data_IF_629921277809
#
_entry.id   IF_629921277809
#
_cell.length_a   1.000
_cell.length_b   1.000
_cell.length_c   1.000
_cell.angle_alpha   90.00
_cell.angle_beta   90.00
_cell.angle_gamma   90.00
#
_symmetry.space_group_name_H-M   'P 1'
#
loop_
_entity.id
_entity.type
_entity.pdbx_description
1 polymer ?
#
# COMPACT_ATOMS: atom_id res chain seq x y z
N UNK A 1 24.18 26.61 28.58
CA UNK A 1 23.88 25.02 28.47
C UNK A 1 22.32 24.70 29.55
N UNK A 2 21.75 25.88 28.82
CA UNK A 2 19.94 25.82 28.93
C UNK A 2 19.01 25.68 27.93
N UNK A 3 20.22 25.32 26.93
CA UNK A 3 18.95 25.32 25.01
C UNK A 3 19.07 24.08 24.40
N UNK A 4 19.40 23.13 25.27
CA UNK A 4 19.02 21.87 24.87
C UNK A 4 16.82 21.58 25.42
N UNK A 5 16.74 22.40 24.91
CA UNK A 5 15.48 22.56 25.42
C UNK A 5 14.32 22.91 24.16
N UNK A 6 14.57 23.68 23.08
CA UNK A 6 13.83 24.57 22.30
C UNK A 6 13.98 23.77 20.77
N UNK A 7 14.48 22.72 19.71
CA UNK A 7 14.65 22.80 18.70
C UNK A 7 14.03 21.38 18.49
N UNK A 8 14.52 20.18 19.21
CA UNK A 8 13.64 18.84 19.16
C UNK A 8 12.41 19.07 20.12
N UNK A 9 12.40 20.39 20.24
CA UNK A 9 10.43 19.92 20.50
C UNK A 9 9.36 19.82 19.60
N UNK A 10 9.26 20.77 18.12
CA UNK A 10 8.79 20.12 17.18
C UNK A 10 9.05 19.70 15.99
N UNK A 11 9.04 18.78 15.96
CA UNK A 11 8.77 17.58 15.17
C UNK A 11 7.11 17.53 15.16
N UNK A 12 6.64 18.28 15.81
CA UNK A 12 5.18 18.64 16.74
C UNK A 12 3.91 18.64 15.79
N UNK A 13 3.83 19.23 14.58
CA UNK A 13 2.97 19.19 13.56
C UNK A 13 2.96 17.83 13.08
N UNK A 14 2.86 18.10 11.76
CA UNK A 14 2.15 16.71 11.16
C UNK A 14 2.64 16.88 9.68
N UNK A 15 3.98 16.18 9.10
CA UNK A 15 4.20 16.13 8.40
C UNK A 15 3.26 15.13 7.45
N UNK A 16 2.09 15.48 7.53
CA UNK A 16 0.59 15.12 6.80
C UNK A 16 0.50 13.87 6.50
N UNK A 17 1.38 12.96 6.58
CA UNK A 17 0.84 11.25 5.73
C UNK A 17 1.47 10.48 7.52
N UNK A 18 1.91 10.84 8.45
CA UNK A 18 2.19 10.01 9.25
C UNK A 18 1.35 10.16 10.86
N UNK A 19 0.11 11.09 11.25
CA UNK A 19 -0.32 11.52 12.14
C UNK A 19 -1.56 10.67 12.14
N UNK A 20 -1.33 9.72 10.87
CA UNK A 20 -3.01 8.37 10.81
C UNK A 20 -2.25 6.80 11.10
N UNK A 21 -1.06 6.98 11.47
CA UNK A 21 -0.72 5.52 11.94
C UNK A 21 -0.92 5.21 13.26
N UNK A 22 -0.02 5.88 14.40
CA UNK A 22 -0.44 5.92 15.68
C UNK A 22 -0.16 7.22 16.42
N UNK A 23 -1.43 7.02 17.24
CA UNK A 23 -1.44 8.30 18.37
C UNK A 23 -1.06 8.21 19.78
N UNK A 24 0.49 9.11 19.73
CA UNK A 24 1.39 8.98 20.35
C UNK A 24 0.96 8.83 22.39
N UNK A 25 -0.23 9.51 22.42
CA UNK A 25 -1.29 9.91 24.03
C UNK A 25 -1.85 9.04 23.98
N UNK A 26 -2.64 8.22 23.17
CA UNK A 26 -3.40 7.06 23.38
C UNK A 26 -2.53 5.53 23.96
N UNK A 27 -1.24 5.86 23.80
CA UNK A 27 -0.75 4.58 24.51
C UNK A 27 -0.57 4.42 26.03
N UNK A 28 -1.62 5.58 26.77
CA UNK A 28 -1.57 5.20 27.87
C UNK A 28 -3.09 5.19 28.94
N UNK A 29 -3.97 5.02 27.49
CA UNK A 29 -5.32 4.97 27.58
C UNK A 29 -6.03 3.38 28.44
N UNK A 30 -6.30 3.04 29.46
CA UNK A 30 -6.28 1.89 29.70
C UNK A 30 -7.09 1.22 28.61
N UNK A 31 -6.87 0.54 27.87
CA UNK A 31 -7.94 -0.56 26.63
C UNK A 31 -7.02 -2.08 26.27
N UNK A 32 -7.44 -3.02 26.25
CA UNK A 32 -7.38 -4.30 26.06
C UNK A 32 -6.33 -4.43 24.54
N UNK A 33 -5.16 -4.89 25.37
CA UNK A 33 -4.37 -5.67 23.72
C UNK A 33 -5.49 -6.26 22.30
N UNK A 34 -5.69 -5.98 20.97
CA UNK A 34 -6.49 -6.45 20.19
C UNK A 34 -6.79 -8.29 20.66
N UNK A 35 -7.64 -8.53 20.93
CA UNK A 35 -8.21 -10.26 21.31
C UNK A 35 -8.81 -10.45 20.02
N UNK A 36 -8.86 -11.86 19.44
CA UNK A 36 -9.23 -12.57 18.46
C UNK A 36 -10.93 -12.65 18.86
N UNK A 37 -11.92 -12.27 18.19
CA UNK A 37 -13.49 -12.66 18.72
C UNK A 37 -13.66 -13.86 17.55
N UNK A 38 -13.59 -14.79 17.88
CA UNK A 38 -13.71 -16.00 16.60
C UNK A 38 -15.27 -16.54 17.02
N UNK A 39 -16.40 -15.99 16.08
CA UNK A 39 -17.88 -16.32 16.01
C UNK A 39 -17.37 -18.48 15.36
N UNK A 40 -17.77 -18.86 16.47
CA UNK A 40 -17.51 -20.77 16.17
C UNK A 40 -18.83 -21.03 15.08
N UNK A 41 -18.99 -20.30 15.11
CA UNK A 41 -20.36 -21.12 13.52
C UNK A 41 -19.52 -20.48 11.99
N UNK A 42 -19.36 -19.33 12.27
CA UNK A 42 -18.14 -18.57 11.46
C UNK A 42 -16.95 -19.40 10.57
N UNK A 43 -16.54 -19.53 12.13
CA UNK A 43 -15.34 -20.12 12.25
C UNK A 43 -15.41 -21.65 11.25
N UNK A 44 -16.65 -22.26 11.46
CA UNK A 44 -16.63 -23.92 11.04
C UNK A 44 -16.85 -23.77 9.37
N UNK A 45 -17.66 -22.77 8.70
CA UNK A 45 -17.83 -22.74 7.37
C UNK A 45 -16.89 -22.71 6.44
N UNK A 46 -16.27 -21.14 7.17
CA UNK A 46 -15.16 -20.66 6.80
C UNK A 46 -13.84 -21.55 6.85
N UNK A 47 -13.34 -22.63 7.48
CA UNK A 47 -12.65 -23.78 7.39
C UNK A 47 -12.69 -24.42 6.28
N UNK A 48 -13.66 -25.13 6.30
CA UNK A 48 -14.29 -25.71 4.46
C UNK A 48 -13.63 -24.99 3.37
N UNK A 49 -14.37 -23.85 3.22
CA UNK A 49 -14.00 -22.91 2.93
C UNK A 49 -12.99 -22.27 2.25
N UNK A 50 -12.31 -22.30 3.13
CA UNK A 50 -10.57 -21.18 2.84
C UNK A 50 -9.51 -22.97 2.33
N UNK A 51 -10.16 -23.96 2.90
CA UNK A 51 -9.39 -25.18 2.45
C UNK A 51 -9.35 -25.28 0.85
N UNK A 52 -11.06 -24.97 0.33
CA UNK A 52 -10.91 -25.18 -1.15
C UNK A 52 -10.54 -24.05 -2.20
N UNK A 53 -10.20 -23.25 -1.40
CA UNK A 53 -9.42 -22.07 -1.68
C UNK A 53 -8.34 -21.89 -2.48
N UNK A 54 -7.89 -21.44 -3.53
CA UNK A 54 -6.77 -21.54 -4.27
C UNK A 54 -5.08 -20.96 -3.50
N UNK A 55 -4.41 -20.85 -3.84
CA UNK A 55 -3.40 -20.05 -3.66
C UNK A 55 -3.24 -18.63 -3.52
N UNK A 56 -3.14 -17.76 -3.06
CA UNK A 56 -3.08 -16.03 -3.16
C UNK A 56 -2.56 -15.58 -4.41
N UNK A 57 -1.95 -16.52 -5.02
CA UNK A 57 -1.10 -16.12 -6.32
C UNK A 57 -1.67 -16.64 -7.75
N UNK A 58 -2.07 -18.04 -7.60
CA UNK A 58 -2.89 -19.09 -8.24
C UNK A 58 -4.56 -18.10 -8.69
N UNK A 59 -5.04 -17.08 -7.35
CA UNK A 59 -6.08 -16.47 -7.51
C UNK A 59 -5.95 -15.26 -8.32
N UNK A 60 -4.67 -14.47 -7.90
CA UNK A 60 -4.71 -13.47 -9.03
C UNK A 60 -4.69 -13.96 -10.20
N UNK A 61 -4.01 -14.87 -11.34
CA UNK A 61 -4.33 -15.07 -12.10
C UNK A 61 -5.27 -15.51 -12.89
N UNK A 62 -6.01 -16.76 -11.65
CA UNK A 62 -7.27 -16.72 -11.99
C UNK A 62 -9.15 -16.02 -12.63
N UNK A 63 -8.15 -14.68 -11.05
CA UNK A 63 -9.29 -13.53 -11.52
C UNK A 63 -8.91 -12.95 -12.40
N UNK A 64 -7.40 -12.63 -13.43
CA UNK A 64 -7.39 -12.01 -14.73
C UNK A 64 -8.21 -12.69 -15.81
N UNK A 65 -9.11 -14.19 -15.82
CA UNK A 65 -9.34 -14.73 -17.06
C UNK A 65 -10.76 -13.90 -16.72
N UNK A 66 -11.43 -12.93 -15.44
CA UNK A 66 -12.56 -13.04 -15.11
C UNK A 66 -12.78 -11.46 -15.63
N UNK A 67 -11.47 -10.41 -15.07
CA UNK A 67 -11.50 -9.17 -15.24
C UNK A 67 -10.38 -8.47 -15.71
N UNK A 68 -9.89 -7.58 -16.16
CA UNK A 68 -9.24 -7.37 -16.96
C UNK A 68 -7.80 -6.47 -16.02
N UNK A 69 -8.60 -5.91 -14.65
CA UNK A 69 -7.48 -5.02 -13.40
C UNK A 69 -7.93 -5.99 -12.36
N UNK A 70 -6.86 -6.61 -11.94
CA UNK A 70 -7.37 -6.43 -10.38
C UNK A 70 -6.45 -5.79 -9.46
N UNK A 71 -6.67 -4.65 -8.86
CA UNK A 71 -6.13 -3.90 -7.63
C UNK A 71 -5.61 -4.12 -6.43
N UNK A 72 -4.47 -4.55 -6.61
CA UNK A 72 -3.66 -5.38 -4.86
C UNK A 72 -3.73 -4.06 -3.96
N UNK A 73 -4.75 -4.27 -3.05
CA UNK A 73 -4.84 -3.01 -1.89
C UNK A 73 -3.71 -3.92 -1.24
N UNK A 74 -2.58 -2.93 -0.44
CA UNK A 74 -1.93 -3.15 0.12
C UNK A 74 -1.67 -2.37 1.68
N UNK A 75 -1.13 -2.94 2.65
CA UNK A 75 -1.87 -1.90 4.13
C UNK A 75 0.22 -1.67 4.66
N UNK A 76 0.11 -0.41 4.33
CA UNK A 76 1.58 0.51 4.34
C UNK A 76 2.53 -0.69 5.15
N UNK A 77 3.79 -0.47 4.96
CA UNK A 77 4.82 -1.38 5.46
C UNK A 77 4.64 -2.79 5.79
N UNK A 78 3.88 -3.49 5.57
CA UNK A 78 4.00 -4.65 5.71
C UNK A 78 4.89 -5.48 4.49
N UNK A 79 5.72 -6.15 5.39
CA UNK A 79 6.85 -6.72 4.51
C UNK A 79 6.15 -7.98 3.43
N UNK A 80 5.70 -8.78 4.22
CA UNK A 80 5.30 -9.84 3.38
C UNK A 80 4.05 -9.57 2.24
N UNK A 81 3.43 -8.68 2.09
CA UNK A 81 2.76 -7.65 1.09
C UNK A 81 3.58 -7.65 -0.18
N UNK A 82 5.13 -6.91 -0.23
CA UNK A 82 5.73 -7.16 -1.86
C UNK A 82 6.57 -8.29 -1.38
N UNK A 83 7.26 -9.14 -0.45
CA UNK A 83 7.45 -10.51 -0.95
C UNK A 83 6.50 -11.37 -1.51
N UNK A 84 5.23 -11.25 -1.31
CA UNK A 84 4.24 -11.98 -2.46
C UNK A 84 4.51 -11.37 -3.72
N UNK A 85 4.24 -10.08 -3.59
CA UNK A 85 5.08 -9.81 -5.35
C UNK A 85 6.11 -10.00 -5.85
N UNK A 86 6.99 -9.94 -5.11
CA UNK A 86 7.94 -10.84 -5.57
C UNK A 86 7.78 -12.34 -5.94
N UNK A 87 7.18 -13.05 -5.68
CA UNK A 87 6.80 -14.56 -5.63
C UNK A 87 5.37 -14.33 -6.40
N UNK A 88 4.89 -13.15 -6.62
CA UNK A 88 3.84 -13.56 -8.06
C UNK A 88 4.43 -13.32 -9.32
N UNK A 89 5.06 -12.37 -9.55
CA UNK A 89 5.59 -11.97 -10.48
C UNK A 89 6.26 -13.05 -11.45
N UNK A 90 6.87 -14.05 -11.26
CA UNK A 90 7.25 -15.39 -11.97
C UNK A 90 5.61 -16.17 -12.38
N UNK A 91 5.10 -16.25 -11.59
CA UNK A 91 3.54 -16.81 -11.66
C UNK A 91 2.42 -16.33 -12.81
N UNK A 92 2.55 -14.96 -12.70
CA UNK A 92 2.29 -13.89 -13.67
C UNK A 92 2.74 -14.34 -14.91
N UNK A 93 4.05 -14.47 -15.13
CA UNK A 93 4.79 -14.72 -16.69
C UNK A 93 4.71 -15.92 -16.83
N UNK A 94 4.86 -16.96 -16.19
CA UNK A 94 4.31 -18.24 -16.54
C UNK A 94 2.88 -18.47 -17.21
N UNK A 95 1.30 -17.81 -16.48
CA UNK A 95 0.78 -17.80 -17.21
C UNK A 95 0.23 -16.62 -18.02
N UNK A 96 1.65 -16.19 -18.89
CA UNK A 96 1.33 -15.22 -19.90
C UNK A 96 0.79 -13.90 -19.66
N UNK A 97 0.93 -13.39 -18.15
CA UNK A 97 0.74 -12.30 -17.96
C UNK A 97 2.07 -11.22 -17.46
N UNK A 98 2.25 -10.98 -18.46
CA UNK A 98 3.78 -10.21 -18.60
C UNK A 98 3.96 -8.50 -18.34
N UNK A 99 3.31 -8.17 -17.45
CA UNK A 99 2.47 -6.75 -16.77
C UNK A 99 2.54 -6.76 -14.86
N UNK A 100 2.59 -5.86 -14.59
CA UNK A 100 2.78 -5.28 -13.74
C UNK A 100 2.31 -3.88 -13.16
N UNK A 101 1.30 -3.23 -12.85
CA UNK A 101 1.27 -1.90 -12.17
C UNK A 101 1.60 -1.64 -10.91
N UNK A 102 2.42 -0.70 -10.56
CA UNK A 102 3.07 -0.50 -9.42
C UNK A 102 3.27 0.84 -8.83
N UNK A 103 2.70 0.93 -7.54
CA UNK A 103 2.63 2.65 -7.39
C UNK A 103 3.86 2.82 -6.82
N UNK A 104 4.60 2.06 -6.31
CA UNK A 104 6.03 2.65 -5.71
C UNK A 104 6.98 3.33 -6.83
N UNK A 105 6.35 3.59 -7.97
CA UNK A 105 7.44 4.06 -9.51
C UNK A 105 6.43 4.84 -9.95
N UNK A 106 6.89 5.90 -10.23
CA UNK A 106 6.31 6.81 -10.88
C UNK A 106 6.18 6.77 -12.54
N UNK A 107 4.99 6.78 -12.88
CA UNK A 107 4.67 6.97 -14.60
C UNK A 107 6.06 7.77 -15.68
N UNK A 108 6.18 8.40 -15.15
CA UNK A 108 7.42 9.62 -15.63
C UNK A 108 8.72 9.05 -15.78
N UNK A 109 8.99 7.77 -14.75
CA UNK A 109 9.87 7.25 -14.63
C UNK A 109 9.83 5.64 -15.76
N UNK A 110 8.95 5.63 -16.69
CA UNK A 110 9.07 4.42 -17.27
C UNK A 110 10.05 3.78 -18.29
N UNK A 111 11.00 4.80 -19.04
CA UNK A 111 12.09 4.43 -19.66
C UNK A 111 13.28 3.56 -18.77
N UNK A 112 13.23 4.65 -17.58
CA UNK A 112 14.15 4.06 -16.43
C UNK A 112 13.89 2.63 -16.12
N UNK A 113 12.83 2.45 -15.96
CA UNK A 113 12.05 0.97 -15.46
C UNK A 113 12.15 0.29 -16.21
N UNK A 114 12.23 0.01 -17.54
CA UNK A 114 12.10 -0.72 -18.56
C UNK A 114 13.79 -1.05 -18.77
N UNK A 115 14.48 -0.20 -18.57
CA UNK A 115 15.93 -0.03 -18.70
C UNK A 115 16.88 -0.99 -17.34
N UNK A 116 15.90 -0.88 -16.41
CA UNK A 116 16.52 -1.83 -15.23
C UNK A 116 15.97 -2.83 -15.42
N UNK A 117 14.77 -3.30 -15.34
CA UNK A 117 14.19 -4.71 -15.71
C UNK A 117 14.69 -5.08 -17.18
N UNK A 118 15.52 -4.76 -17.94
CA UNK A 118 16.14 -5.55 -18.91
C UNK A 118 17.28 -6.02 -19.29
N UNK A 119 18.00 -4.83 -18.09
CA UNK A 119 19.58 -4.92 -17.96
C UNK A 119 20.02 -5.63 -18.16
N UNK A 120 21.78 -5.97 -18.41
CA UNK A 120 22.36 -7.03 -18.70
C UNK A 120 22.97 -7.77 -17.11
N UNK A 121 23.07 -6.72 -16.09
CA UNK A 121 22.90 -6.70 -14.50
C UNK A 121 22.14 -5.90 -14.08
N UNK A 122 21.63 -6.62 -12.76
CA UNK A 122 20.87 -5.68 -12.33
C UNK A 122 21.59 -4.16 -11.24
N UNK A 123 21.08 -3.47 -11.57
CA UNK A 123 21.53 -2.03 -10.94
C UNK A 123 20.93 -1.42 -9.97
N UNK A 124 21.00 -1.88 -8.69
CA UNK A 124 20.44 -1.42 -7.36
C UNK A 124 20.67 0.07 -7.42
N UNK A 125 21.55 1.22 -7.87
CA UNK A 125 21.53 2.63 -7.71
C UNK A 125 20.45 3.25 -8.57
N UNK A 126 20.24 2.40 -9.09
CA UNK A 126 19.33 3.09 -10.51
C UNK A 126 17.65 2.72 -10.05
N UNK A 127 17.62 1.38 -9.22
CA UNK A 127 16.55 1.12 -8.39
C UNK A 127 16.50 2.31 -7.18
N UNK A 128 17.40 2.69 -6.76
CA UNK A 128 16.88 3.33 -5.66
C UNK A 128 16.33 4.52 -6.08
N UNK A 129 17.14 5.43 -7.76
CA UNK A 129 17.12 7.00 -7.88
C UNK A 129 15.29 6.70 -8.51
N UNK A 130 14.91 5.62 -8.83
CA UNK A 130 13.42 5.15 -8.98
C UNK A 130 12.74 6.13 -8.28
N UNK A 131 12.68 4.63 -6.73
CA UNK A 131 11.89 4.62 -5.84
C UNK A 131 12.65 6.41 -4.98
N UNK A 132 13.28 7.24 -5.24
CA UNK A 132 13.71 8.25 -4.45
C UNK A 132 12.58 9.22 -5.26
N UNK A 133 12.86 9.14 -6.76
CA UNK A 133 12.14 9.68 -7.63
C UNK A 133 10.68 9.83 -7.71
N UNK A 134 9.79 8.81 -6.93
CA UNK A 134 8.93 8.66 -6.48
C UNK A 134 8.16 9.32 -4.93
N UNK A 135 8.87 8.94 -4.37
CA UNK A 135 8.87 9.37 -2.56
C UNK A 135 10.40 9.51 -2.08
N UNK A 136 11.27 10.57 -1.67
CA UNK A 136 12.43 10.84 -0.94
C UNK A 136 12.39 10.24 0.71
N UNK A 137 11.07 9.84 0.50
CA UNK A 137 11.53 8.86 2.45
C UNK A 137 10.81 7.46 2.40
N UNK A 138 10.74 7.08 0.93
CA UNK A 138 10.59 5.25 0.89
C UNK A 138 11.56 4.60 0.13
N UNK A 139 12.94 4.67 1.18
CA UNK A 139 13.83 3.93 0.72
C UNK A 139 13.41 2.76 1.51
N UNK A 140 13.12 1.71 1.02
CA UNK A 140 13.08 0.44 1.72
C UNK A 140 13.44 -0.60 0.78
N UNK A 141 13.93 -1.61 0.97
CA UNK A 141 14.95 -3.05 0.83
C UNK A 141 13.52 -3.91 -0.33
N UNK A 142 12.36 -4.00 0.19
CA UNK A 142 11.32 -4.75 0.00
C UNK A 142 11.12 -3.84 -1.69
N UNK A 143 10.61 -2.98 -1.88
CA UNK A 143 10.23 -1.74 -3.03
C UNK A 143 11.46 -2.49 -4.06
N UNK A 144 12.87 -1.80 -3.55
CA UNK A 144 13.46 -2.86 -5.03
C UNK A 144 13.49 -3.95 -5.32
N UNK A 145 13.31 -4.82 -4.51
CA UNK A 145 12.83 -6.35 -4.55
C UNK A 145 12.13 -6.69 -6.20
N UNK A 146 11.10 -5.85 -6.02
CA UNK A 146 10.12 -5.81 -7.01
C UNK A 146 11.13 -5.82 -7.72
N UNK A 147 11.33 -4.92 -8.35
CA UNK A 147 12.25 -4.65 -9.80
C UNK A 147 13.30 -5.79 -10.27
N UNK A 148 13.79 -6.20 -9.11
CA UNK A 148 15.20 -7.29 -8.63
C UNK A 148 14.41 -8.75 -9.90
N UNK A 149 12.75 -9.26 -9.04
CA UNK A 149 12.49 -10.01 -9.66
C UNK A 149 11.91 -10.14 -10.92
N UNK A 150 11.51 -8.61 -11.69
CA UNK A 150 11.40 -8.60 -12.41
C UNK A 150 12.29 -8.71 -13.78
N UNK A 151 13.32 -8.41 -13.16
CA UNK A 151 14.53 -8.32 -13.88
C UNK A 151 14.90 -10.11 -13.85
N UNK A 152 14.76 -10.59 -12.82
CA UNK A 152 15.57 -12.20 -12.85
C UNK A 152 15.03 -12.61 -13.81
N UNK A 153 13.10 -12.60 -13.75
CA UNK A 153 12.21 -13.72 -14.64
C UNK A 153 12.94 -12.73 -15.95
N UNK A 154 13.47 -11.90 -16.39
CA UNK A 154 13.71 -11.31 -17.86
C UNK A 154 14.83 -12.10 -17.72
N UNK A 155 16.07 -12.16 -17.02
CA UNK A 155 17.53 -13.09 -17.53
C UNK A 155 17.20 -14.09 -17.80
N UNK A 156 16.32 -14.96 -16.98
CA UNK A 156 15.90 -16.46 -17.64
C UNK A 156 15.45 -16.74 -19.07
N UNK A 157 14.67 -15.56 -19.91
CA UNK A 157 14.28 -15.71 -21.15
C UNK A 157 15.26 -15.62 -22.48
N UNK A 158 14.79 -15.86 -23.37
CA UNK A 158 15.65 -15.88 -24.56
C UNK A 158 15.18 -14.59 -25.36
N UNK A 159 15.89 -13.94 -26.23
CA UNK A 159 16.20 -12.81 -27.03
C UNK A 159 14.38 -12.24 -27.61
N UNK A 160 13.75 -13.42 -27.52
CA UNK A 160 12.46 -12.87 -28.83
C UNK A 160 11.19 -13.47 -27.34
N UNK A 161 11.97 -13.94 -26.35
CA UNK A 161 10.79 -14.35 -25.14
C UNK A 161 10.15 -12.75 -24.79
N UNK A 162 8.73 -12.40 -24.49
CA UNK A 162 8.00 -11.20 -24.48
C UNK A 162 8.69 -10.61 -22.75
N UNK A 163 8.90 -9.90 -22.77
CA UNK A 163 9.85 -9.03 -21.80
C UNK A 163 8.57 -8.89 -20.56
N UNK A 164 8.81 -9.36 -19.35
CA UNK A 164 8.11 -8.84 -17.94
C UNK A 164 8.48 -7.32 -17.52
N UNK A 165 6.83 -6.52 -17.57
CA UNK A 165 7.86 -4.89 -17.50
C UNK A 165 6.46 -4.89 -16.53
N UNK A 166 7.32 -3.71 -15.37
CA UNK A 166 6.82 -3.08 -14.40
C UNK A 166 6.64 -1.76 -14.91
N UNK A 167 5.44 -1.22 -14.48
CA UNK A 167 4.52 -0.07 -14.99
C UNK A 167 4.44 0.95 -14.03
N UNK A 168 5.32 2.21 -13.71
CA UNK A 168 5.12 3.02 -12.84
C UNK A 168 3.74 3.36 -12.84
N UNK A 169 2.68 3.38 -11.77
CA UNK A 169 1.53 4.14 -11.76
C UNK A 169 0.88 5.10 -10.51
N UNK A 170 2.55 5.34 -10.03
CA UNK A 170 2.43 6.38 -8.67
C UNK A 170 2.70 8.00 -9.59
N UNK A 171 2.39 8.96 -8.85
CA UNK A 171 2.47 10.13 -9.13
C UNK A 171 2.93 11.26 -8.31
N UNK A 172 4.05 11.77 -7.57
CA UNK A 172 4.50 12.50 -6.96
C UNK A 172 3.96 14.04 -7.57
N UNK A 173 3.07 14.85 -6.27
CA UNK A 173 3.16 16.25 -6.31
C UNK A 173 4.52 16.64 -5.92
N UNK A 174 4.33 18.47 -6.66
CA UNK A 174 4.92 19.11 -6.24
C UNK A 174 5.16 19.68 -4.53
N UNK A 175 5.77 19.13 -3.31
CA UNK A 175 5.42 19.24 -2.39
C UNK A 175 6.51 20.04 -2.08
N UNK A 176 7.26 20.88 -2.66
CA UNK A 176 7.86 21.80 -2.69
C UNK A 176 7.32 23.43 -2.28
N UNK A 177 5.87 23.36 -2.77
CA UNK A 177 5.18 24.59 -2.13
C UNK A 177 5.03 24.14 -0.47
N UNK A 178 4.39 23.12 -0.32
CA UNK A 178 4.82 22.82 1.53
C UNK A 178 5.58 23.35 2.33
N UNK A 179 5.67 24.66 3.31
CA UNK A 179 7.23 25.29 3.84
C UNK A 179 6.35 25.18 4.91
N UNK A 180 5.41 25.26 5.32
CA UNK A 180 5.05 25.90 6.70
C UNK A 180 4.24 24.66 7.44
N UNK A 181 3.97 24.71 8.74
CA UNK A 181 2.71 23.60 9.17
C UNK A 181 1.15 24.52 9.17
N UNK A 182 0.57 24.08 8.44
CA UNK A 182 -0.83 24.63 7.83
C UNK A 182 -0.98 24.75 6.34
N UNK A 183 0.01 24.57 5.48
CA UNK A 183 0.43 24.64 3.81
C UNK A 183 -0.74 23.22 3.26
N UNK A 184 -0.41 22.06 3.97
CA UNK A 184 -0.92 21.20 3.75
C UNK A 184 -2.88 21.16 3.94
N UNK A 185 -2.91 22.04 4.34
CA UNK A 185 -4.32 22.06 4.36
C UNK A 185 -5.12 23.44 3.47
N UNK A 186 -3.97 24.44 3.45
CA UNK A 186 -4.40 25.70 2.62
C UNK A 186 -4.77 24.93 1.09
N UNK A 187 -5.64 25.58 0.94
CA UNK A 187 -6.42 25.58 -0.38
C UNK A 187 -5.32 26.35 -1.38
N UNK A 188 -5.06 27.25 -1.59
CA UNK A 188 -4.11 27.89 -2.29
C UNK A 188 -2.69 27.33 -2.43
N UNK A 189 -2.16 26.86 -1.70
CA UNK A 189 -0.81 26.20 -1.31
C UNK A 189 -1.48 24.38 -2.36
N UNK A 190 -2.42 23.67 -1.58
CA UNK A 190 -2.62 22.75 -2.71
C UNK A 190 -3.12 23.05 -3.99
N UNK A 191 -3.54 23.92 -4.63
CA UNK A 191 -3.90 24.20 -5.91
C UNK A 191 -2.17 24.06 -6.18
N UNK A 192 -1.06 24.59 -5.66
CA UNK A 192 0.11 24.68 -6.14
C UNK A 192 0.90 23.22 -6.20
N UNK A 193 0.82 22.63 -5.24
CA UNK A 193 0.81 20.88 -4.92
C UNK A 193 0.71 19.78 -5.89
N UNK A 194 -0.92 20.40 -6.28
CA UNK A 194 -1.56 19.63 -7.33
C UNK A 194 -1.67 19.99 -9.16
N UNK A 195 -0.68 21.32 -9.30
CA UNK A 195 -1.05 22.05 -10.89
C UNK A 195 -0.65 21.04 -11.34
N UNK A 196 0.23 20.10 -11.52
CA UNK A 196 -0.14 19.04 -12.35
C UNK A 196 -0.28 17.63 -12.29
N UNK A 197 -1.85 18.18 -11.24
CA UNK A 197 -2.69 16.88 -11.22
C UNK A 197 -3.06 15.99 -9.68
N UNK A 198 -4.40 15.55 -9.98
CA UNK A 198 -4.14 15.33 -8.17
C UNK A 198 -4.14 13.29 -8.32
N UNK A 199 -3.07 13.34 -7.02
CA UNK A 199 -2.34 11.60 -7.56
C UNK A 199 -3.70 10.49 -7.79
N UNK A 200 -4.97 10.72 -7.06
CA UNK A 200 -5.71 9.52 -7.49
C UNK A 200 -6.36 9.63 -8.85
N UNK A 201 -6.28 10.69 -9.36
CA UNK A 201 -6.75 11.11 -10.94
C UNK A 201 -5.42 10.77 -11.82
N UNK A 202 -4.40 10.89 -12.07
CA UNK A 202 -3.26 10.47 -12.14
C UNK A 202 -3.19 9.12 -12.58
N UNK A 203 -3.16 8.10 -11.11
CA UNK A 203 -2.93 6.90 -11.25
C UNK A 203 -4.04 6.30 -12.52
N UNK A 204 -5.18 6.61 -12.26
CA UNK A 204 -6.10 6.57 -12.97
C UNK A 204 -6.34 6.70 -14.38
N UNK A 205 -5.42 7.94 -14.95
CA UNK A 205 -5.46 8.09 -16.00
C UNK A 205 -4.02 7.23 -16.45
N UNK A 206 -2.68 6.71 -15.59
CA UNK A 206 -1.84 5.63 -15.86
C UNK A 206 -2.02 4.25 -16.30
N UNK A 207 -3.52 4.10 -15.34
CA UNK A 207 -3.76 2.40 -15.76
C UNK A 207 -4.61 2.19 -16.58
N UNK A 208 -5.64 3.26 -17.09
CA UNK A 208 -6.24 3.85 -18.36
C UNK A 208 -5.31 3.43 -19.85
N UNK A 209 -4.42 4.07 -19.48
CA UNK A 209 -3.25 4.46 -20.70
C UNK A 209 -2.15 2.75 -20.69
N UNK A 210 -1.94 2.35 -19.86
CA UNK A 210 -1.25 1.27 -19.99
C UNK A 210 -1.72 0.60 -20.19
N UNK A 211 -3.02 -0.22 -19.53
CA UNK A 211 -3.91 -1.35 -19.65
C UNK A 211 -4.81 -1.75 -20.02
N UNK A 212 -5.89 -0.83 -19.75
CA UNK A 212 -7.63 -0.55 -20.07
C UNK A 212 -7.58 -0.41 -21.37
N UNK A 213 -7.10 0.55 -21.73
CA UNK A 213 -6.95 1.24 -23.59
C UNK A 213 -6.00 0.14 -24.41
N UNK A 214 -5.52 -0.30 -24.00
CA UNK A 214 -4.59 -1.31 -24.92
C UNK A 214 -4.69 -3.02 -24.66
N UNK A 215 -6.02 -3.29 -24.37
CA UNK A 215 -6.65 -4.58 -23.62
C UNK A 215 -5.86 -5.26 -23.05
N UNK A 216 -4.75 -4.42 -22.00
CA UNK A 216 -4.16 -5.30 -21.66
C UNK A 216 -4.27 -5.74 -20.17
N UNK A 217 -4.00 -7.02 -19.63
CA UNK A 217 -4.86 -7.64 -18.49
C UNK A 217 -3.85 -7.42 -17.57
N UNK A 218 -3.76 -7.01 -15.92
CA UNK A 218 -2.57 -7.16 -15.08
C UNK A 218 -3.51 -6.73 -13.95
N UNK A 219 -2.32 -7.27 -12.70
CA UNK A 219 -2.36 -6.56 -11.56
C UNK A 219 -1.86 -5.43 -11.56
N UNK A 220 -2.53 -4.55 -10.49
CA UNK A 220 -1.78 -3.52 -10.07
C UNK A 220 -1.88 -3.08 -8.64
N UNK A 221 -0.74 -3.04 -7.97
CA UNK A 221 -0.20 -3.06 -6.55
C UNK A 221 0.05 -1.45 -6.36
N UNK A 222 -1.24 -1.41 -5.19
CA UNK A 222 -1.30 0.13 -4.70
C UNK A 222 -1.62 0.07 -3.46
N UNK A 223 -1.04 0.97 -2.61
CA UNK A 223 -1.62 1.20 -0.98
C UNK A 223 -3.24 0.96 -1.33
N UNK A 224 -3.78 0.35 -0.19
CA UNK A 224 -5.42 -0.18 -0.03
C UNK A 224 -6.25 0.98 -0.23
N UNK A 225 -6.33 2.33 0.37
CA UNK A 225 -6.74 3.55 0.11
C UNK A 225 -6.88 3.94 -1.35
N UNK A 226 -6.25 3.62 -2.28
CA UNK A 226 -6.31 3.75 -3.44
C UNK A 226 -6.48 2.27 -4.01
N UNK A 227 -6.99 1.38 -3.47
CA UNK A 227 -7.19 0.48 -4.69
C UNK A 227 -8.82 -0.18 -4.11
N UNK A 228 -9.70 0.59 -3.51
CA UNK A 228 -10.97 0.59 -2.79
C UNK A 228 -11.96 0.77 -3.93
N UNK A 229 -13.07 -0.46 -4.83
CA UNK A 229 -13.64 -0.12 -5.73
C UNK A 229 -15.16 -0.50 -5.19
N UNK A 230 -15.49 -0.93 -4.39
CA UNK A 230 -17.13 -0.41 -3.41
C UNK A 230 -17.22 0.74 -2.22
N UNK A 231 -16.26 0.29 -1.81
CA UNK A 231 -16.07 1.23 -0.57
C UNK A 231 -15.47 2.60 -0.59
N UNK A 232 -16.68 3.44 -0.46
CA UNK A 232 -16.08 5.01 -0.34
C UNK A 232 -15.37 5.39 0.93
N UNK A 233 -14.22 6.44 0.73
CA UNK A 233 -14.24 6.58 2.24
C UNK A 233 -14.71 8.68 2.31
N UNK A 234 -15.99 8.96 2.89
CA UNK A 234 -16.79 10.02 3.16
C UNK A 234 -15.80 10.74 3.28
N UNK A 235 -15.10 10.75 4.57
CA UNK A 235 -13.95 11.86 5.20
C UNK A 235 -13.12 12.35 4.31
N UNK A 236 -12.30 11.04 3.47
CA UNK A 236 -11.63 11.59 2.02
C UNK A 236 -11.96 12.86 1.42
N UNK A 237 -13.27 12.01 1.20
CA UNK A 237 -13.85 13.02 -0.44
C UNK A 237 -14.31 14.29 -0.07
N UNK A 238 -14.99 14.50 1.57
CA UNK A 238 -15.02 15.75 2.39
C UNK A 238 -14.05 16.64 2.32
N UNK A 239 -12.88 16.27 3.00
CA UNK A 239 -11.33 16.60 2.95
C UNK A 239 -11.37 17.62 1.33
N UNK A 240 -10.92 16.63 0.51
CA UNK A 240 -10.74 17.48 -0.56
C UNK A 240 -11.74 18.01 -1.47
N UNK A 241 -13.18 18.12 -0.92
CA UNK A 241 -13.98 19.25 -1.18
C UNK A 241 -13.61 20.59 -0.23
N UNK A 242 -13.16 20.23 0.96
CA UNK A 242 -13.06 21.75 2.09
C UNK A 242 -11.82 22.17 1.54
N UNK A 243 -10.93 21.37 0.69
CA UNK A 243 -9.57 21.47 0.39
C UNK A 243 -9.67 22.18 -1.30
N UNK A 244 -10.68 22.33 -1.70
CA UNK A 244 -11.48 23.04 -2.94
C UNK A 244 -11.02 22.35 -4.21
N UNK A 245 -11.30 20.68 -4.00
CA UNK A 245 -10.81 20.14 -4.78
C UNK A 245 -12.46 19.13 -4.90
N UNK A 246 -13.76 19.27 -5.17
CA UNK A 246 -15.09 18.83 -5.10
C UNK A 246 -15.05 17.61 -5.83
N UNK A 247 -15.86 16.37 -5.52
CA UNK A 247 -16.09 15.28 -6.27
C UNK A 247 -14.57 14.32 -5.88
N UNK A 248 -13.82 14.36 -5.79
CA UNK A 248 -12.83 13.89 -5.69
C UNK A 248 -12.93 12.42 -4.93
N UNK A 249 -13.00 11.20 -5.58
CA UNK A 249 -13.03 9.98 -4.97
C UNK A 249 -11.44 9.16 -5.01
N UNK A 250 -11.41 7.96 -4.63
CA UNK A 250 -10.26 7.18 -4.55
C UNK A 250 -10.30 6.59 -6.23
N UNK A 251 -8.70 6.20 -6.53
CA UNK A 251 -8.64 5.37 -7.83
C UNK A 251 -9.37 4.55 -8.38
N UNK A 252 -9.33 3.18 -7.19
CA UNK A 252 -10.42 2.07 -7.34
C UNK A 252 -11.80 2.67 -7.61
N UNK A 253 -12.37 3.35 -7.12
CA UNK A 253 -13.80 3.72 -7.14
C UNK A 253 -14.04 4.21 -8.54
N UNK A 254 -13.10 5.30 -8.91
CA UNK A 254 -13.50 5.86 -10.30
C UNK A 254 -12.89 5.04 -11.28
N UNK A 255 -12.02 3.88 -11.41
CA UNK A 255 -12.33 3.01 -12.18
C UNK A 255 -13.38 2.23 -12.02
N UNK A 256 -13.98 1.87 -11.15
CA UNK A 256 -15.13 0.80 -10.98
C UNK A 256 -16.17 1.54 -11.34
N UNK A 257 -16.10 3.04 -11.19
CA UNK A 257 -17.22 3.77 -11.76
C UNK A 257 -17.70 3.78 -13.66
N UNK A 258 -15.82 3.87 -14.16
CA UNK A 258 -15.74 3.95 -15.52
C UNK A 258 -15.62 2.45 -16.23
N UNK A 259 -15.14 1.61 -15.54
CA UNK A 259 -14.96 0.13 -16.38
C UNK A 259 -16.17 -1.31 -15.87
N UNK A 260 -16.88 -0.37 -14.46
CA UNK A 260 -17.51 -1.70 -14.16
C UNK A 260 -17.19 -2.81 -13.34
N UNK A 261 -17.19 -3.99 -14.26
CA UNK A 261 -16.87 -5.31 -13.19
C UNK A 261 -15.35 -5.70 -14.24
N UNK A 262 -14.48 -4.91 -15.04
CA UNK A 262 -13.51 -5.32 -15.80
C UNK A 262 -12.46 -4.28 -14.83
N UNK A 263 -12.76 -3.97 -13.48
CA UNK A 263 -11.43 -3.62 -12.46
C UNK A 263 -12.21 -3.99 -11.08
N UNK A 264 -11.36 -4.56 -10.11
CA UNK A 264 -12.03 -5.43 -8.96
C UNK A 264 -10.62 -5.09 -8.16
N UNK A 265 -11.23 -4.79 -6.84
CA UNK A 265 -10.43 -4.56 -5.86
C UNK A 265 -9.76 -6.09 -4.78
N UNK A 266 -9.00 -7.05 -4.90
CA UNK A 266 -8.02 -7.67 -4.32
C UNK A 266 -7.47 -7.32 -3.07
N UNK A 267 -7.49 -7.00 -1.68
CA UNK A 267 -7.24 -6.78 -0.57
C UNK A 267 -6.26 -7.77 0.43
N UNK A 268 -5.35 -7.44 0.86
CA UNK A 268 -4.10 -7.87 1.42
C UNK A 268 -4.65 -7.75 2.76
N UNK A 269 -4.92 -9.27 3.09
CA UNK A 269 -4.70 -9.59 4.53
C UNK A 269 -3.86 -8.66 5.54
N UNK A 270 -3.78 -8.15 6.39
CA UNK A 270 -2.97 -7.28 7.34
C UNK A 270 -4.01 -7.16 8.76
N UNK A 271 -2.94 -6.10 9.51
CA UNK A 271 -3.57 -4.86 10.66
C UNK A 271 -4.09 -4.40 9.87
N UNK A 272 -5.21 -3.96 10.59
CA UNK A 272 -6.66 -2.69 9.92
C UNK A 272 -6.65 -1.24 11.42
N UNK A 273 -6.53 -0.08 11.07
CA UNK A 273 -6.51 0.44 12.09
C UNK A 273 -7.83 0.83 12.92
N UNK A 274 -7.50 0.83 14.13
CA UNK A 274 -8.85 0.55 15.52
C UNK A 274 -7.74 1.26 16.55
N UNK A 275 -8.97 2.97 16.76
CA UNK A 275 -8.49 3.45 17.50
C UNK A 275 -8.71 2.92 19.13
N UNK A 276 -9.88 1.67 19.19
CA UNK A 276 -10.04 1.54 20.22
C UNK A 276 -9.18 0.48 20.73
N UNK A 277 -8.21 0.20 19.73
CA UNK A 277 -7.45 -1.02 20.23
C UNK A 277 -6.17 0.16 21.06
N UNK A 278 -5.39 -0.46 22.15
CA UNK A 278 -4.21 -0.37 22.81
C UNK A 278 -3.01 0.21 21.24
N UNK A 279 -2.89 -0.61 20.36
CA UNK A 279 -1.57 -0.60 19.88
C UNK A 279 -1.93 0.50 18.42
N UNK A 280 -3.65 0.67 18.09
CA UNK A 280 -4.12 1.71 17.26
C UNK A 280 -4.38 0.34 16.16
N UNK A 281 -3.79 -0.51 16.26
CA UNK A 281 -4.42 -1.56 15.21
C UNK A 281 -5.44 -2.76 16.03
N UNK A 282 -5.83 -3.15 14.95
CA UNK A 282 -7.13 -4.78 15.19
C UNK A 282 -6.95 -5.49 14.20
N UNK A 283 -7.42 -6.64 14.11
CA UNK A 283 -7.78 -8.05 13.25
C UNK A 283 -8.93 -7.61 12.33
N UNK A 284 -8.39 -7.63 11.27
CA UNK A 284 -9.40 -8.05 10.56
C UNK A 284 -10.97 -8.60 10.78
N UNK A 285 -12.07 -8.72 10.82
CA UNK A 285 -13.32 -9.42 10.45
C UNK A 285 -13.14 -10.50 12.55
N UNK A 286 -12.46 -9.36 12.85
CA UNK A 286 -12.12 -9.99 13.92
C UNK A 286 -11.15 -11.59 14.66
N UNK A 287 -10.28 -11.25 13.41
CA UNK A 287 -9.41 -12.49 13.83
C UNK A 287 -9.36 -13.62 13.34
N UNK A 288 -11.18 -14.41 12.89
CA UNK A 288 -11.30 -15.38 12.32
C UNK A 288 -10.81 -15.85 11.22
N UNK A 289 -9.99 -15.13 10.15
CA UNK A 289 -9.16 -15.09 9.49
C UNK A 289 -7.75 -16.19 10.23
N UNK A 290 -7.09 -15.46 10.67
CA UNK A 290 -6.17 -15.64 11.70
C UNK A 290 -5.77 -16.65 12.29
N UNK A 291 -6.96 -17.08 13.08
CA UNK A 291 -7.09 -18.41 13.55
C UNK A 291 -6.91 -19.40 12.64
N UNK A 292 -7.94 -19.49 11.22
CA UNK A 292 -7.92 -20.36 10.78
C UNK A 292 -6.82 -20.73 9.68
N UNK A 293 -6.05 -19.84 9.51
CA UNK A 293 -5.02 -20.33 8.69
C UNK A 293 -3.80 -20.97 9.14
N UNK A 294 -3.88 -20.60 10.72
CA UNK A 294 -2.60 -21.20 11.59
C UNK A 294 -2.76 -22.83 11.89
N UNK A 295 -4.35 -23.05 11.72
CA UNK A 295 -4.41 -24.54 11.46
C UNK A 295 -4.27 -25.32 10.35
N UNK A 296 -3.98 -24.23 8.97
CA UNK A 296 -3.93 -25.02 7.76
C UNK A 296 -1.66 -25.31 7.59
N UNK A 297 -1.56 -26.74 7.02
CA UNK A 297 -0.42 -26.75 6.75
C UNK A 297 0.44 -25.77 6.04
N UNK A 298 1.81 -25.58 6.38
CA UNK A 298 2.98 -24.33 6.26
C UNK A 298 2.61 -23.98 4.73
N UNK A 299 2.46 -24.86 3.93
CA UNK A 299 2.50 -24.36 2.75
C UNK A 299 1.39 -24.15 1.91
N UNK A 300 0.47 -23.94 3.20
CA UNK A 300 -1.14 -23.78 2.68
C UNK A 300 -1.61 -22.80 3.02
N UNK A 301 -0.69 -21.66 3.67
CA UNK A 301 -1.42 -20.84 4.49
C UNK A 301 -1.71 -19.17 3.59
N UNK A 302 -1.17 -19.39 2.28
CA UNK A 302 -1.84 -18.32 1.40
C UNK A 302 -3.03 -18.47 0.99
N UNK A 303 -4.21 -17.68 1.37
CA UNK A 303 -5.25 -17.79 0.18
C UNK A 303 -6.15 -16.99 -0.62
N UNK A 304 -6.31 -17.01 -1.66
CA UNK A 304 -6.94 -15.89 -2.44
C UNK A 304 -8.48 -16.59 -2.42
N UNK A 305 -9.31 -15.38 -2.46
CA UNK A 305 -10.72 -15.87 -2.84
C UNK A 305 -11.65 -14.41 -3.44
N UNK A 306 -12.86 -14.13 -4.02
CA UNK A 306 -14.00 -13.52 -3.99
C UNK A 306 -14.29 -13.50 -2.58
N UNK A 307 -15.11 -12.25 -2.25
CA UNK A 307 -15.49 -12.01 -0.65
C UNK A 307 -17.08 -12.43 -0.70
N UNK A 308 -17.48 -12.33 -1.97
CA UNK A 308 -19.18 -12.45 -2.33
C UNK A 308 -19.53 -13.95 -2.14
N UNK A 309 -18.39 -14.57 -3.13
CA UNK A 309 -18.29 -16.41 -2.73
C UNK A 309 -18.22 -16.56 -1.76
N UNK A 310 -17.35 -15.85 -0.52
CA UNK A 310 -17.10 -16.44 0.86
C UNK A 310 -18.41 -16.73 1.91
N UNK A 311 -18.58 -17.32 2.63
CA UNK A 311 -20.03 -17.96 3.94
C UNK A 311 -20.04 -16.07 4.74
N UNK A 312 -19.12 -15.74 4.48
CA UNK A 312 -18.70 -14.19 5.51
C UNK A 312 -18.90 -13.07 4.48
N UNK A 313 -19.14 -13.39 3.57
CA UNK A 313 -19.59 -11.89 2.74
C UNK A 313 -19.68 -10.57 3.16
N UNK A 314 -20.81 -10.90 4.52
CA UNK A 314 -21.65 -10.34 5.32
C UNK A 314 -20.75 -9.73 6.71
N UNK A 315 -19.75 -10.04 6.94
CA UNK A 315 -19.27 -9.95 8.53
C UNK A 315 -18.98 -8.88 8.25
N UNK A 316 -18.49 -7.84 9.60
CA UNK A 316 -18.48 -6.76 9.34
C UNK A 316 -16.57 -6.33 9.69
N UNK A 317 -16.09 -5.70 9.33
CA UNK A 317 -15.21 -5.37 9.44
C UNK A 317 -14.45 -4.00 10.62
N UNK A 318 -13.49 -4.74 11.56
CA UNK A 318 -13.32 -4.35 12.76
C UNK A 318 -11.96 -2.96 11.97
N UNK A 319 -12.49 -2.21 12.50
CA UNK A 319 -12.21 -0.38 12.13
C UNK A 319 -12.97 0.39 11.79
N UNK A 320 -13.02 1.40 13.27
CA UNK A 320 -13.27 2.67 13.93
C UNK A 320 -13.27 3.43 12.50
N UNK A 321 -11.56 3.41 12.42
CA UNK A 321 -11.10 4.56 11.37
C UNK A 321 -11.82 4.65 10.17
N UNK A 322 -11.78 3.54 9.23
CA UNK A 322 -12.70 3.15 8.34
C UNK A 322 -14.06 3.46 8.25
N UNK A 323 -15.04 3.63 9.16
CA UNK A 323 -16.38 3.69 9.67
C UNK A 323 -16.43 5.04 9.90
N UNK A 324 -15.22 5.98 9.77
CA UNK A 324 -15.61 6.90 10.46
C UNK A 324 -16.89 8.07 9.55
N UNK A 325 -17.58 8.84 9.60
CA UNK A 325 -18.19 9.55 8.68
C UNK A 325 -19.33 8.45 7.54
N UNK A 326 -19.31 6.77 8.13
CA UNK A 326 -20.24 6.08 7.33
C UNK A 326 -21.84 5.68 8.49
N UNK A 327 -22.60 5.49 7.84
CA UNK A 327 -23.94 5.01 8.21
C UNK A 327 -23.58 3.16 8.79
N UNK A 328 -23.75 3.04 9.75
CA UNK A 328 -23.50 1.42 9.98
C UNK A 328 -22.36 0.87 10.51
N UNK A 329 -22.16 -0.64 9.91
CA UNK A 329 -20.80 -1.31 10.31
C UNK A 329 -20.78 -1.60 8.79
N UNK A 330 -19.00 -1.41 8.30
CA UNK A 330 -18.40 -1.87 6.73
C UNK A 330 -18.15 -3.34 6.83
N UNK A 331 -19.04 -3.84 5.93
CA UNK A 331 -19.31 -4.83 5.56
C UNK A 331 -18.00 -5.56 5.03
N UNK A 332 -18.18 -6.49 4.80
CA UNK A 332 -16.68 -7.50 4.37
C UNK A 332 -16.64 -7.47 2.42
N UNK A 333 -18.53 -6.91 2.01
CA UNK A 333 -18.42 -7.52 0.73
C UNK A 333 -18.38 -6.02 0.33
N UNK A 334 -18.41 -4.97 0.77
CA UNK A 334 -18.17 -3.64 0.62
C UNK A 334 -16.74 -2.96 0.53
N UNK A 335 -15.70 -3.57 1.57
CA UNK A 335 -14.61 -3.77 1.43
C UNK A 335 -13.46 -3.74 0.63
N UNK A 336 -14.07 -5.13 0.32
CA UNK A 336 -13.45 -5.54 -1.03
C UNK A 336 -14.10 -6.82 -1.79
N UNK A 337 -13.81 -6.75 -3.18
CA UNK A 337 -14.47 -7.42 -4.17
C UNK A 337 -13.71 -9.22 -3.72
N UNK A 338 -12.37 -8.97 -3.72
CA UNK A 338 -11.58 -10.43 -3.20
C UNK A 338 -10.36 -10.08 -1.97
N UNK A 339 -10.42 -10.92 -1.79
CA UNK A 339 -9.23 -10.77 -0.67
C UNK A 339 -7.97 -12.11 -0.43
N UNK A 340 -6.77 -11.84 -0.47
CA UNK A 340 -5.44 -12.27 -0.50
C UNK A 340 -5.06 -12.63 1.11
N UNK A 341 -5.08 -13.35 1.60
CA UNK A 341 -4.26 -14.02 2.84
C UNK A 341 -2.23 -14.24 2.41
N UNK A 342 -1.93 -13.46 2.95
CA UNK A 342 -0.29 -14.18 2.61
C UNK A 342 0.35 -14.40 3.76
N UNK A 343 -0.12 -13.68 4.62
CA UNK A 343 0.37 -14.28 6.12
C UNK A 343 -0.63 -13.79 7.35
N UNK A 344 -0.13 -14.22 7.96
CA UNK A 344 -1.39 -13.89 9.33
C UNK A 344 -0.59 -13.06 9.83
N UNK A 345 -1.25 -11.55 11.12
CA UNK A 345 -0.81 -10.78 11.56
C UNK A 345 0.17 -10.97 12.41
N UNK A 346 -0.04 -12.17 13.34
CA UNK A 346 1.25 -12.50 13.95
C UNK A 346 2.15 -12.75 13.49
N UNK A 347 2.57 -13.13 12.21
CA UNK A 347 3.90 -13.68 11.39
C UNK A 347 4.45 -12.31 10.96
N UNK A 348 3.55 -11.38 10.69
CA UNK A 348 3.92 -10.13 9.57
C UNK A 348 5.51 -9.12 10.20
N UNK A 349 5.98 -8.87 9.71
CA UNK A 349 7.31 -7.56 10.07
C UNK A 349 7.21 -6.62 8.85
N UNK A 350 7.90 -5.60 9.46
CA UNK A 350 7.87 -4.19 9.09
C UNK A 350 8.78 -4.39 8.08
N UNK A 351 8.82 -3.49 7.11
CA UNK A 351 9.85 -3.29 5.79
C UNK A 351 11.11 -3.17 6.28
N UNK A 352 12.65 -3.00 5.41
CA UNK A 352 13.74 -2.83 5.96
C UNK A 352 13.81 -1.33 5.13
N UNK A 353 14.66 -0.88 5.60
CA UNK A 353 15.05 0.70 5.87
C UNK A 353 16.63 -0.05 4.83
N UNK A 354 16.90 1.25 3.18
CA UNK A 354 17.89 1.18 2.97
C UNK A 354 18.84 1.96 3.51
N UNK A 355 20.37 1.27 3.42
CA UNK A 355 21.22 2.25 4.75
C UNK A 355 21.51 3.07 3.67
N UNK A 356 21.65 4.45 4.00
CA UNK A 356 22.60 5.64 3.59
C UNK A 356 21.31 5.66 2.01
N UNK A 357 20.60 5.44 1.90
CA UNK A 357 19.29 5.66 1.35
C UNK A 357 19.23 7.32 0.74
N UNK A 358 19.63 8.27 1.54
CA UNK A 358 19.65 9.54 1.99
C UNK A 358 21.04 9.87 2.15
N UNK A 359 21.89 10.48 0.77
CA UNK A 359 22.87 10.48 1.13
C UNK A 359 23.76 11.87 0.53
N UNK A 360 25.46 12.05 0.17
CA UNK A 360 25.66 13.60 -0.21
C UNK A 360 25.02 14.28 -2.00
N UNK A 361 24.82 13.33 -2.20
CA UNK A 361 24.29 13.48 -3.74
C UNK A 361 23.02 13.76 -4.12
N UNK A 362 22.12 13.87 -3.07
CA UNK A 362 20.57 13.57 -2.99
C UNK A 362 19.54 14.49 -1.51
N UNK A 363 20.85 14.93 -0.77
CA UNK A 363 19.80 15.48 0.26
C UNK A 363 19.32 16.95 -0.18
N UNK A 364 19.41 18.02 -0.43
CA UNK A 364 19.35 18.75 -1.14
C UNK A 364 17.85 18.11 -1.73
N UNK A 365 17.64 17.88 -2.58
CA UNK A 365 16.45 16.91 -2.92
C UNK A 365 15.71 16.56 -2.18
N UNK A 366 16.13 15.65 -1.25
CA UNK A 366 15.36 14.98 -0.31
C UNK A 366 14.35 16.24 0.42
N UNK A 367 15.44 17.29 0.91
CA UNK A 367 14.78 18.44 1.48
C UNK A 367 14.06 18.94 0.56
N UNK A 368 14.04 19.54 -0.36
CA UNK A 368 12.92 20.27 -1.33
C UNK A 368 11.80 19.33 -1.47
N UNK A 369 11.72 17.89 -1.47
CA UNK A 369 10.85 17.38 -2.23
C UNK A 369 10.26 16.46 -0.73
N UNK A 370 10.50 16.95 0.45
CA UNK A 370 9.54 16.04 1.26
C UNK A 370 8.08 16.55 1.58
N UNK A 371 7.68 15.24 1.87
CA UNK A 371 6.43 14.89 1.47
C UNK A 371 5.18 15.83 2.77
N UNK A 372 6.06 16.98 3.41
CA UNK A 372 5.68 17.91 4.16
C UNK A 372 6.12 19.28 4.48
N UNK A 373 5.58 19.77 5.60
CA UNK A 373 6.60 21.35 5.98
C UNK A 373 8.62 21.21 5.64
N UNK A 374 8.72 22.43 5.25
CA UNK A 374 10.38 22.01 5.17
C UNK A 374 10.94 21.68 6.26
N UNK A 375 11.61 20.53 6.70
CA UNK A 375 12.00 19.71 7.92
C UNK A 375 13.15 20.97 8.63
N UNK A 376 13.91 21.76 8.11
CA UNK A 376 14.79 22.71 8.07
C UNK A 376 16.55 22.24 7.95
N UNK A 377 17.16 22.87 8.73
CA UNK A 377 18.49 22.30 8.95
C UNK A 377 18.53 20.92 9.59
N UNK A 378 17.94 19.94 8.27
CA UNK A 378 18.68 18.29 8.69
C UNK A 378 19.78 17.61 8.26
N UNK A 379 20.33 16.86 8.49
CA UNK A 379 21.42 16.28 8.24
C UNK A 379 20.46 14.60 7.15
N UNK A 380 21.37 14.37 6.61
CA UNK A 380 21.46 12.86 5.95
C UNK A 380 21.36 12.19 7.10
N UNK A 381 21.75 11.73 8.32
CA UNK A 381 21.37 10.83 9.41
C UNK A 381 20.20 10.89 9.84
N UNK A 382 19.95 12.23 9.85
CA UNK A 382 18.30 12.55 10.40
C UNK A 382 17.38 11.89 9.56
N UNK A 383 17.52 12.23 7.96
CA UNK A 383 16.47 11.82 7.33
C UNK A 383 16.33 10.12 7.33
N UNK A 384 17.98 9.82 7.11
CA UNK A 384 17.50 8.28 6.98
C UNK A 384 17.15 7.37 8.39
N UNK A 385 17.66 8.20 9.45
CA UNK A 385 16.45 7.74 10.85
C UNK A 385 15.57 7.79 11.01
N UNK A 386 15.01 8.95 10.23
CA UNK A 386 13.18 8.69 9.97
C UNK A 386 12.80 7.94 9.17
N UNK A 387 13.44 7.49 7.99
CA UNK A 387 13.17 6.31 7.36
C UNK A 387 13.16 4.95 8.35
N UNK A 388 14.53 4.46 8.51
CA UNK A 388 14.16 3.07 9.59
C UNK A 388 13.65 3.68 10.70
N UNK A 389 13.28 4.75 11.24
CA UNK A 389 12.19 5.19 13.01
C UNK A 389 10.90 4.37 12.12
N UNK A 390 10.41 5.06 11.16
CA UNK A 390 8.94 4.22 10.95
C UNK A 390 8.91 2.86 10.52
N UNK A 391 9.75 2.34 9.55
CA UNK A 391 9.83 1.07 10.00
C UNK A 391 10.00 0.16 11.74
N UNK A 392 11.00 0.57 12.44
CA UNK A 392 10.91 0.23 13.45
C UNK A 392 9.63 0.68 14.62
N UNK A 393 8.67 1.63 14.17
CA UNK A 393 7.60 1.64 14.91
C UNK A 393 6.73 0.79 14.44
N UNK A 394 6.12 0.26 13.11
CA UNK A 394 5.77 -0.91 12.85
C UNK A 394 6.00 -1.72 13.17
N UNK A 395 7.50 -2.09 13.28
CA UNK A 395 7.60 -3.54 13.98
C UNK A 395 6.93 -3.69 15.68
N UNK A 396 7.33 -2.57 16.15
CA UNK A 396 6.85 -2.27 17.33
C UNK A 396 5.30 -2.84 17.84
N UNK A 397 4.59 -2.24 16.72
CA UNK A 397 3.32 -2.47 16.91
C UNK A 397 3.34 -4.18 16.45
N UNK A 398 3.59 -4.38 15.11
CA UNK A 398 3.32 -5.82 15.09
C UNK A 398 4.16 -6.82 16.50
N UNK A 399 4.90 -6.52 16.77
CA UNK A 399 5.26 -7.35 18.09
C UNK A 399 4.31 -7.34 18.84
N UNK A 400 3.41 -6.57 19.31
CA UNK A 400 2.54 -6.65 19.80
C UNK A 400 1.36 -7.48 19.54
N UNK A 401 1.35 -8.01 18.20
CA UNK A 401 0.02 -9.03 18.27
C UNK A 401 0.83 -10.33 18.70
N UNK A 402 1.67 -10.23 18.58
CA UNK A 402 2.75 -11.71 19.20
C UNK A 402 2.24 -12.57 20.55
#
# INVERSE_FOLDING_TARGET
>A
MQQKRSRVVWFIVIGIAFFAIVDPFRLFVDNQIPRMRVNSQIRAEMAEFLTASPSAADFVVTALDRHDIVLIGESGFVREHLAFLTELIPTLDRAGIHYLGFQYANRTDQERIDALVTATTFNESLAHDIMFSHQVVQGYQEIANVFRAAWEVNRSKGPDEPRFRIIGVGFTPDYSHILEPGDESDPDVLRQVFANGIPDAMMVAAIEDAFLDQGIRAPVYLRMEHAFTGFVQPLYAKRMEEQGFPGQLRAGNRLRERHGQRVISAILHSPLRDTRSRIGFGYPIGGTLDDLVRDLPATDRTRGFFVAESPYSEAPISSDVLREGTDGDLLFNVFADAYLVVADVRSVQSLTAIPEFINEDNIDEAIRRFPGPDPGPVSMNDLNEFIAGNAAQIQRVFDEFK
#
